data_IF_838730616587
#
_entry.id   IF_838730616587
#
_cell.length_a   1.000
_cell.length_b   1.000
_cell.length_c   1.000
_cell.angle_alpha   90.00
_cell.angle_beta   90.00
_cell.angle_gamma   90.00
#
_symmetry.space_group_name_H-M   'P 1'
#
loop_
_entity.id
_entity.type
_entity.pdbx_description
1 polymer ?
#
# COMPACT_ATOMS: atom_id res chain seq x y z
N UNK A 1 2.25 8.62 -2.09
CA UNK A 1 1.59 6.92 -1.78
C UNK A 1 1.85 6.29 -0.61
N UNK A 2 1.06 6.35 0.29
CA UNK A 2 1.07 5.37 1.68
C UNK A 2 0.24 4.02 1.52
N UNK A 3 1.25 3.10 2.29
CA UNK A 3 0.99 1.80 1.70
C UNK A 3 0.56 1.30 3.29
N UNK A 4 -0.39 1.42 4.22
CA UNK A 4 -1.08 -0.17 5.58
C UNK A 4 -1.17 -1.45 5.69
N UNK A 5 -0.52 -1.85 6.31
CA UNK A 5 -0.49 -3.60 6.05
C UNK A 5 -0.51 -3.81 7.95
N UNK A 6 -1.45 -4.42 7.89
CA UNK A 6 -1.80 -5.21 9.00
C UNK A 6 -0.53 -6.29 9.27
N UNK A 7 -0.97 -7.30 8.40
CA UNK A 7 -0.17 -8.48 8.30
C UNK A 7 1.00 -8.49 7.23
N UNK A 8 2.48 -8.42 7.33
CA UNK A 8 3.63 -7.58 6.58
C UNK A 8 4.32 -8.91 6.25
N UNK A 9 4.79 -10.26 5.71
CA UNK A 9 5.13 -11.36 5.40
C UNK A 9 6.92 -10.47 4.91
N UNK A 10 7.90 -11.11 5.40
CA UNK A 10 9.39 -10.67 5.34
C UNK A 10 9.54 -10.61 3.98
N UNK A 11 9.22 -11.35 3.05
CA UNK A 11 9.30 -11.29 1.36
C UNK A 11 8.68 -9.88 1.08
N UNK A 12 7.47 -9.62 1.78
CA UNK A 12 6.26 -8.36 0.65
C UNK A 12 7.43 -7.07 1.26
N UNK A 13 8.06 -7.11 2.52
CA UNK A 13 8.58 -5.93 3.38
C UNK A 13 9.94 -5.91 2.16
N UNK A 14 10.91 -6.76 2.04
CA UNK A 14 11.84 -6.85 1.37
C UNK A 14 11.62 -5.95 0.27
N UNK A 15 10.19 -6.52 -0.44
CA UNK A 15 10.36 -5.83 -2.31
C UNK A 15 9.34 -4.64 -1.75
N UNK A 16 8.43 -4.36 -0.72
CA UNK A 16 8.68 -3.03 -0.74
C UNK A 16 9.22 -2.00 -0.70
N UNK A 17 10.32 -2.45 0.41
CA UNK A 17 11.24 -1.49 0.77
C UNK A 17 12.04 -0.94 -0.48
N UNK A 18 11.97 -1.62 -1.34
CA UNK A 18 12.96 -1.20 -3.07
C UNK A 18 12.41 0.19 -3.39
N UNK A 19 11.16 0.42 -2.92
CA UNK A 19 10.30 1.48 -3.14
C UNK A 19 9.96 2.69 -2.46
N UNK A 20 9.36 2.13 -1.23
CA UNK A 20 8.80 3.11 -0.29
C UNK A 20 9.73 2.79 0.86
N UNK A 21 9.58 3.76 1.90
CA UNK A 21 10.21 3.94 3.31
C UNK A 21 9.30 3.71 4.12
N UNK A 22 9.49 2.59 4.71
CA UNK A 22 9.13 1.95 6.14
C UNK A 22 8.95 2.90 7.21
N UNK A 23 8.19 3.75 7.36
CA UNK A 23 8.13 4.64 8.63
C UNK A 23 7.92 4.30 9.82
N UNK A 24 6.97 3.37 10.22
CA UNK A 24 6.77 2.32 11.06
C UNK A 24 6.08 1.02 10.55
N UNK A 25 6.41 -0.27 11.54
CA UNK A 25 5.42 -1.31 11.19
C UNK A 25 4.69 -1.44 10.26
N UNK A 26 4.70 -2.10 9.55
CA UNK A 26 3.77 -1.95 8.24
C UNK A 26 3.22 -0.73 7.14
N UNK A 27 3.65 0.21 8.24
CA UNK A 27 3.61 2.09 7.08
C UNK A 27 4.54 2.39 6.49
N UNK A 28 4.42 1.98 5.45
CA UNK A 28 5.04 2.38 3.80
C UNK A 28 4.77 3.71 3.30
N UNK A 29 6.03 4.55 3.03
CA UNK A 29 5.23 5.71 2.60
C UNK A 29 6.18 5.83 1.18
N UNK A 30 6.14 6.78 -0.16
CA UNK A 30 6.91 7.20 -1.04
C UNK A 30 6.35 7.58 -2.30
N UNK A 31 7.12 7.98 -3.06
CA UNK A 31 6.46 8.84 -4.39
C UNK A 31 6.76 7.98 -5.37
N UNK A 32 6.08 7.00 -6.27
CA UNK A 32 6.20 5.71 -7.10
C UNK A 32 5.33 6.32 -8.32
N UNK A 33 5.66 6.26 -9.48
CA UNK A 33 4.97 6.31 -10.36
C UNK A 33 3.43 5.52 -10.47
N UNK A 34 2.30 5.93 -11.11
CA UNK A 34 1.59 4.99 -11.33
C UNK A 34 1.82 3.43 -11.35
N UNK A 35 2.13 3.09 -12.73
CA UNK A 35 2.75 1.58 -13.07
C UNK A 35 3.29 1.10 -11.83
N UNK A 36 4.23 1.70 -11.18
CA UNK A 36 4.79 0.82 -9.95
C UNK A 36 3.96 0.98 -8.58
N UNK A 37 3.21 2.09 -8.89
CA UNK A 37 1.91 1.77 -7.51
C UNK A 37 1.16 0.66 -7.65
N UNK A 38 0.49 0.29 -9.24
CA UNK A 38 -0.40 -0.90 -8.78
C UNK A 38 0.17 -1.82 -9.04
N UNK A 39 1.49 -2.05 -9.60
CA UNK A 39 2.30 -2.96 -9.28
C UNK A 39 2.43 -3.57 -8.19
N UNK A 40 2.99 -2.65 -6.92
CA UNK A 40 3.07 -3.04 -5.93
C UNK A 40 1.74 -3.28 -5.01
N UNK A 41 0.53 -3.06 -5.07
CA UNK A 41 -0.35 -3.39 -4.85
C UNK A 41 -0.99 -4.66 -5.66
N UNK A 42 -0.79 -4.93 -6.50
CA UNK A 42 -0.86 -6.43 -6.65
C UNK A 42 0.13 -7.69 -6.36
N UNK A 43 1.20 -7.03 -6.18
CA UNK A 43 1.91 -8.07 -5.29
C UNK A 43 1.74 -8.01 -3.47
N UNK A 44 1.07 -6.89 -3.44
CA UNK A 44 0.23 -6.68 -1.70
C UNK A 44 -0.87 -7.92 -1.52
N UNK A 45 -2.10 -7.60 -2.67
CA UNK A 45 -3.00 -8.20 -2.62
C UNK A 45 -2.61 -9.77 -3.09
N UNK A 46 -1.77 -10.39 -3.49
CA UNK A 46 -0.82 -11.77 -4.01
C UNK A 46 -0.45 -12.28 -2.54
N UNK A 47 0.03 -11.58 -1.28
CA UNK A 47 1.38 -11.99 -0.64
C UNK A 47 0.08 -11.76 1.02
N UNK A 48 -0.59 -10.54 0.65
CA UNK A 48 -1.21 -10.48 2.17
C UNK A 48 -2.24 -10.87 2.23
N UNK A 49 -2.43 -12.39 2.59
CA UNK A 49 -3.36 -12.88 2.41
C UNK A 49 -5.01 -12.96 3.24
N UNK A 50 -4.47 -12.86 4.93
CA UNK A 50 -5.15 -12.91 5.82
C UNK A 50 -4.60 -11.58 6.24
N UNK A 51 -4.21 -10.66 5.92
CA UNK A 51 -3.99 -9.63 6.64
C UNK A 51 -5.15 -8.33 5.64
N UNK A 52 -5.15 -7.43 6.13
CA UNK A 52 -5.71 -6.08 5.86
C UNK A 52 -4.91 -4.99 5.08
N UNK A 53 -5.26 -4.31 3.80
CA UNK A 53 -3.96 -3.24 3.52
C UNK A 53 -5.06 -2.43 2.88
N UNK A 54 -4.34 -0.98 3.10
CA UNK A 54 -5.24 0.26 2.17
C UNK A 54 -3.72 0.77 1.27
N UNK A 55 -4.32 1.31 1.08
CA UNK A 55 -3.54 2.13 -0.64
C UNK A 55 -3.75 3.68 -0.57
N UNK A 56 -3.19 4.12 -0.21
CA UNK A 56 -3.70 6.06 -0.83
C UNK A 56 -2.63 6.65 -1.19
N UNK A 57 -3.60 7.63 -2.23
CA UNK A 57 -2.42 8.20 -3.78
C UNK A 57 -3.39 9.46 -3.63
N UNK A 58 -2.67 9.89 -4.18
CA UNK A 58 -3.05 11.48 -4.93
C UNK A 58 -2.92 11.39 -6.39
N UNK A 59 -3.91 11.88 -6.77
CA UNK A 59 -4.73 11.64 -8.81
C UNK A 59 -4.26 13.14 -8.82
N UNK A 60 -3.46 12.85 -10.14
CA UNK A 60 -3.15 14.02 -10.81
C UNK A 60 -3.90 15.11 -11.60
N UNK A 61 -3.86 16.04 -11.37
CA UNK A 61 -4.50 17.23 -11.87
C UNK A 61 -5.86 17.43 -10.57
N UNK A 62 -5.99 16.70 -9.39
CA UNK A 62 -6.84 16.81 -9.04
C UNK A 62 -6.16 17.08 -7.12
N UNK A 63 -7.28 17.61 -6.41
CA UNK A 63 -6.92 17.90 -5.20
C UNK A 63 -7.02 16.98 -4.24
N UNK A 64 -7.27 15.68 -4.68
CA UNK A 64 -7.92 14.77 -3.37
C UNK A 64 -6.80 13.42 -3.32
N UNK A 65 -7.39 12.48 -2.55
CA UNK A 65 -6.70 11.54 -2.30
C UNK A 65 -8.21 10.51 -2.89
N UNK A 66 -7.51 8.93 -3.42
CA UNK A 66 -7.98 8.17 -4.17
C UNK A 66 -7.39 7.00 -2.73
N UNK A 67 -7.82 5.84 -2.84
CA UNK A 67 -7.78 4.52 -2.11
C UNK A 67 -8.30 3.93 -2.73
N UNK A 68 -7.22 2.29 -2.15
CA UNK A 68 -7.77 0.87 -2.20
C UNK A 68 -7.30 0.24 -1.20
N UNK A 69 -8.69 -0.59 -0.92
CA UNK A 69 -9.05 -1.64 0.08
C UNK A 69 -8.68 -2.95 0.13
N UNK A 70 -7.88 -3.48 0.69
CA UNK A 70 -7.80 -5.21 0.48
C UNK A 70 -8.29 -6.10 2.00
N UNK A 71 -9.58 -6.65 1.85
CA UNK A 71 -10.04 -7.07 3.43
C UNK A 71 -11.28 -5.88 3.41
N UNK A 72 -12.99 -6.18 3.36
CA UNK A 72 -13.49 -5.23 3.54
C UNK A 72 -14.12 -5.19 5.33
N UNK A 73 -13.12 -6.11 6.03
CA UNK A 73 -13.83 -5.05 7.54
C UNK A 73 -12.73 -3.52 7.87
N UNK A 74 -12.06 -3.28 7.53
CA UNK A 74 -12.29 -1.93 7.73
C UNK A 74 -13.07 -1.23 7.56
N UNK A 75 -13.27 0.21 8.37
CA UNK A 75 -14.17 1.48 8.41
C UNK A 75 -13.41 2.01 7.84
N UNK A 76 -14.06 3.25 6.64
CA UNK A 76 -13.37 4.05 5.93
C UNK A 76 -14.10 5.17 6.86
N UNK A 77 -13.29 5.81 7.36
CA UNK A 77 -14.42 7.13 8.32
C UNK A 77 -14.11 8.27 7.15
#
# INVERSE_FOLDING_TARGET
TVLVLTACPAGLRGHLTRWLLEISPGVFVGHVPTRVRDALWDRVIEMCRDGRAILVYTVRGEQHFEFRVHRHDWEVV
#
